data_IF_346874534585
#
_entry.id   IF_346874534585
#
_cell.length_a   1.000
_cell.length_b   1.000
_cell.length_c   1.000
_cell.angle_alpha   90.00
_cell.angle_beta   90.00
_cell.angle_gamma   90.00
#
_symmetry.space_group_name_H-M   'P 1'
#
loop_
_entity.id
_entity.type
_entity.pdbx_description
1 polymer ?
#
# COMPACT_ATOMS: atom_id res chain seq x y z
N UNK A 1 -13.20 -5.11 -13.41
CA UNK A 1 -13.25 -4.26 -13.02
C UNK A 1 -13.89 -3.61 -11.53
N UNK A 2 -13.64 -2.43 -11.34
CA UNK A 2 -13.73 -2.10 -10.22
C UNK A 2 -14.98 -0.86 -10.33
N UNK A 3 -16.30 -0.51 -9.51
CA UNK A 3 -17.36 0.06 -9.51
C UNK A 3 -16.69 1.11 -8.28
N UNK A 4 -15.81 2.07 -8.09
CA UNK A 4 -15.72 2.58 -6.44
C UNK A 4 -16.27 3.87 -6.24
N UNK A 5 -16.51 3.75 -5.22
CA UNK A 5 -17.34 4.88 -4.36
C UNK A 5 -16.71 5.08 -3.20
N UNK A 6 -16.67 6.60 -2.54
CA UNK A 6 -16.31 6.79 -1.18
C UNK A 6 -17.64 7.03 -0.05
N UNK A 7 -17.06 6.60 1.00
CA UNK A 7 -18.33 6.63 1.79
C UNK A 7 -16.92 7.20 3.02
N UNK A 8 -17.77 8.74 3.71
CA UNK A 8 -17.23 9.61 5.14
C UNK A 8 -18.42 9.03 6.06
N UNK A 9 -18.05 8.60 7.40
CA UNK A 9 -18.99 8.66 8.27
C UNK A 9 -18.08 9.31 9.91
N UNK A 10 -18.77 9.55 10.45
CA UNK A 10 -18.69 10.57 11.37
C UNK A 10 -19.87 10.70 12.24
N UNK A 11 -19.38 10.62 13.60
CA UNK A 11 -20.43 10.64 15.05
C UNK A 11 -22.20 10.65 14.43
N UNK A 12 -22.02 9.30 13.88
CA UNK A 12 -23.76 8.84 13.24
C UNK A 12 -23.83 9.17 12.06
N UNK A 13 -23.39 10.18 11.53
CA UNK A 13 -23.58 10.92 10.11
C UNK A 13 -22.82 10.55 9.24
N UNK A 14 -23.49 9.68 8.16
CA UNK A 14 -22.63 8.93 6.96
C UNK A 14 -23.38 9.34 5.68
N UNK A 15 -22.71 9.69 4.68
CA UNK A 15 -22.44 9.96 3.21
C UNK A 15 -21.55 9.62 2.44
N UNK A 16 -22.21 9.49 1.16
CA UNK A 16 -21.77 8.48 -0.03
C UNK A 16 -21.44 9.27 -1.34
N UNK A 17 -20.98 8.90 -1.80
CA UNK A 17 -20.77 9.34 -3.54
C UNK A 17 -21.30 8.48 -4.07
N UNK A 18 -21.95 8.96 -5.37
CA UNK A 18 -22.37 7.74 -6.26
C UNK A 18 -21.11 6.92 -7.00
N UNK A 19 -21.63 5.64 -7.37
CA UNK A 19 -20.80 4.69 -7.60
C UNK A 19 -20.03 4.80 -9.02
N UNK A 20 -19.10 5.35 -9.00
CA UNK A 20 -18.33 4.89 -10.64
C UNK A 20 -18.40 4.11 -11.56
N UNK A 21 -18.15 3.75 -12.76
CA UNK A 21 -18.34 2.60 -13.51
C UNK A 21 -17.24 1.92 -14.28
N UNK A 22 -16.57 0.79 -14.10
CA UNK A 22 -15.48 0.52 -14.38
C UNK A 22 -14.16 1.25 -14.56
N UNK A 23 -13.79 1.74 -13.38
CA UNK A 23 -13.00 3.02 -13.72
C UNK A 23 -11.70 2.50 -12.27
N UNK A 24 -10.19 2.86 -12.43
CA UNK A 24 -9.33 2.88 -11.73
C UNK A 24 -8.50 3.90 -11.16
N UNK A 25 -9.13 4.90 -11.58
CA UNK A 25 -8.87 6.28 -11.57
C UNK A 25 -10.06 7.40 -11.64
N UNK A 26 -10.29 8.18 -10.46
CA UNK A 26 -11.40 9.03 -9.86
C UNK A 26 -11.25 10.17 -9.74
N UNK A 27 -11.81 11.21 -10.05
CA UNK A 27 -11.87 12.92 -9.73
C UNK A 27 -13.14 12.77 -8.99
N UNK A 28 -13.25 13.04 -7.83
CA UNK A 28 -14.17 12.92 -7.17
C UNK A 28 -14.48 14.57 -6.91
N UNK A 29 -15.40 15.20 -7.57
CA UNK A 29 -15.44 16.79 -7.17
C UNK A 29 -16.80 16.84 -6.34
N UNK A 30 -16.41 16.45 -5.43
CA UNK A 30 -17.31 16.10 -4.23
C UNK A 30 -16.63 16.41 -2.67
N UNK A 31 -17.49 17.32 -2.15
CA UNK A 31 -17.56 17.77 -0.99
C UNK A 31 -18.55 17.03 0.04
N UNK A 32 -17.97 16.30 1.05
CA UNK A 32 -18.92 15.94 2.13
C UNK A 32 -19.30 16.65 3.28
N UNK A 33 -20.81 17.51 3.83
CA UNK A 33 -20.66 18.08 4.97
C UNK A 33 -21.49 17.45 5.91
N UNK A 34 -20.26 17.00 7.35
CA UNK A 34 -20.84 16.13 8.13
C UNK A 34 -21.18 17.47 9.33
N UNK A 35 -22.53 17.45 9.73
CA UNK A 35 -22.68 18.89 11.07
C UNK A 35 -21.97 17.58 12.33
N UNK A 36 -21.85 18.70 13.18
CA UNK A 36 -20.99 18.40 14.56
C UNK A 36 -21.80 19.07 15.47
N UNK A 37 -22.10 18.58 16.63
CA UNK A 37 -22.69 19.41 18.02
C UNK A 37 -21.92 19.11 18.79
N UNK A 38 -21.14 20.01 19.57
CA UNK A 38 -20.32 20.07 20.35
C UNK A 38 -20.99 19.80 21.75
N UNK A 39 -20.58 19.10 22.94
CA UNK A 39 -19.33 18.34 23.21
C UNK A 39 -20.33 16.82 22.10
N UNK A 40 -18.69 16.45 21.47
CA UNK A 40 -18.62 15.31 20.66
C UNK A 40 -17.72 14.14 21.57
N UNK A 41 -17.73 13.09 21.68
CA UNK A 41 -17.10 11.78 22.75
C UNK A 41 -16.30 11.25 21.30
N UNK A 42 -16.74 11.57 20.18
CA UNK A 42 -16.07 10.44 19.28
C UNK A 42 -15.05 11.74 18.53
N UNK A 43 -13.65 10.85 18.03
CA UNK A 43 -12.56 11.34 17.44
C UNK A 43 -12.15 10.78 16.06
N UNK A 44 -12.83 9.80 15.93
CA UNK A 44 -12.60 9.04 14.64
C UNK A 44 -13.36 9.40 13.46
N UNK A 45 -13.36 10.10 12.12
CA UNK A 45 -13.42 10.37 10.77
C UNK A 45 -13.16 9.40 10.45
N UNK A 46 -13.94 8.34 9.80
CA UNK A 46 -14.15 6.86 8.59
C UNK A 46 -13.77 7.56 7.59
N UNK A 47 -13.44 7.17 6.72
CA UNK A 47 -13.24 7.41 4.96
C UNK A 47 -12.76 5.97 4.58
N UNK A 48 -13.78 5.52 3.70
CA UNK A 48 -13.72 3.93 3.43
C UNK A 48 -14.04 3.99 1.76
N UNK A 49 -13.18 3.24 0.68
CA UNK A 49 -13.60 3.12 -0.51
C UNK A 49 -14.39 2.17 -0.93
N UNK A 50 -14.92 2.14 -1.39
CA UNK A 50 -15.88 0.39 -1.60
C UNK A 50 -16.22 0.40 -3.24
N UNK A 51 -15.95 -1.12 -3.24
CA UNK A 51 -16.25 -1.84 -4.78
C UNK A 51 -18.01 -2.03 -4.65
N UNK A 52 -18.44 -1.59 -5.78
CA UNK A 52 -20.41 -2.01 -5.72
C UNK A 52 -20.24 -2.47 -7.14
N UNK A 53 -20.02 -3.59 -6.95
CA UNK A 53 -20.58 -4.69 -8.18
C UNK A 53 -22.27 -4.96 -8.19
N UNK A 54 -22.32 -5.55 -9.32
CA UNK A 54 -24.03 -5.60 -9.69
C UNK A 54 -24.31 -7.24 -8.69
N UNK A 55 -25.41 -7.17 -8.21
CA UNK A 55 -25.75 -8.62 -7.33
C UNK A 55 -24.43 -9.45 -6.47
N UNK A 56 -23.72 -8.16 -5.83
CA UNK A 56 -22.06 -8.63 -5.12
C UNK A 56 -23.06 -7.85 -3.86
N UNK A 57 -22.42 -8.04 -2.57
CA UNK A 57 -22.39 -6.99 -1.42
C UNK A 57 -21.20 -6.07 -1.93
N UNK A 58 -21.21 -4.69 -1.57
CA UNK A 58 -20.18 -3.85 -1.47
C UNK A 58 -19.11 -4.53 -0.69
N UNK A 59 -18.08 -4.52 -1.50
CA UNK A 59 -16.47 -4.89 -0.47
C UNK A 59 -15.78 -3.78 0.02
N UNK A 60 -14.90 -3.40 0.79
CA UNK A 60 -14.34 -2.39 1.12
C UNK A 60 -12.90 -2.86 0.52
N UNK A 61 -12.62 -1.69 -0.75
CA UNK A 61 -11.29 -1.46 -0.98
C UNK A 61 -10.29 -0.89 -0.02
N UNK A 62 -10.41 -0.01 1.09
CA UNK A 62 -9.38 -0.08 1.83
C UNK A 62 -10.72 1.46 2.65
N UNK A 63 -9.95 1.24 3.76
CA UNK A 63 -10.49 2.01 5.32
C UNK A 63 -9.58 3.15 5.54
N UNK A 64 -9.84 4.43 5.77
CA UNK A 64 -8.63 5.53 6.16
C UNK A 64 -9.69 6.03 7.54
N UNK A 65 -8.47 6.68 8.07
CA UNK A 65 -9.08 7.13 9.40
C UNK A 65 -8.14 8.59 9.95
N UNK A 66 -9.12 9.80 10.03
CA UNK A 66 -8.89 11.35 10.21
C UNK A 66 -8.90 11.34 11.67
N UNK A 67 -8.19 12.36 12.51
CA UNK A 67 -8.55 12.70 13.95
C UNK A 67 -9.64 13.94 13.98
N UNK A 68 -10.64 14.22 14.69
CA UNK A 68 -11.42 15.26 14.32
C UNK A 68 -10.62 16.23 15.24
N UNK A 69 -10.52 16.04 16.59
CA UNK A 69 -9.66 17.17 17.23
C UNK A 69 -8.58 17.33 16.76
N UNK A 70 -7.16 17.11 15.98
CA UNK A 70 -6.79 17.32 15.61
C UNK A 70 -7.01 18.22 13.90
N UNK A 71 -8.00 17.89 13.33
CA UNK A 71 -8.90 18.94 12.43
C UNK A 71 -9.31 19.93 12.96
N UNK A 72 -9.75 20.04 14.15
CA UNK A 72 -10.28 21.12 15.13
C UNK A 72 -9.31 22.60 15.01
N UNK A 73 -7.79 21.99 15.23
CA UNK A 73 -6.83 22.59 15.22
C UNK A 73 -6.07 23.14 13.73
N UNK A 74 -6.10 22.38 13.16
CA UNK A 74 -5.28 22.59 11.85
C UNK A 74 -6.44 21.59 10.97
N UNK A 75 -6.47 22.44 9.99
CA UNK A 75 -6.94 22.00 8.36
C UNK A 75 -6.38 20.78 8.12
N UNK A 76 -6.58 20.01 7.37
CA UNK A 76 -5.84 18.74 6.34
C UNK A 76 -5.81 19.54 5.29
N UNK A 77 -4.43 19.97 4.90
CA UNK A 77 -4.35 19.94 3.32
C UNK A 77 -4.62 19.29 2.46
N UNK A 78 -4.70 19.21 0.90
CA UNK A 78 -4.73 18.48 -0.18
C UNK A 78 -3.37 17.38 0.39
N UNK A 79 -3.89 16.40 0.44
CA UNK A 79 -2.60 15.14 0.54
C UNK A 79 -3.05 14.08 0.27
N UNK A 80 -2.10 13.20 -0.29
CA UNK A 80 -2.50 11.82 -0.51
C UNK A 80 -2.26 10.84 0.23
N UNK A 81 -3.44 10.05 0.44
CA UNK A 81 -3.03 8.72 1.57
C UNK A 81 -2.92 7.64 0.47
N UNK A 82 -1.74 6.69 0.69
CA UNK A 82 -1.30 5.71 0.18
C UNK A 82 -2.07 4.57 0.92
N UNK A 83 -2.88 3.53 -0.04
CA UNK A 83 -3.25 2.87 0.83
C UNK A 83 -2.69 0.95 0.28
N UNK A 84 -2.40 0.46 1.43
CA UNK A 84 -1.87 -1.21 1.48
C UNK A 84 -2.83 -2.41 2.09
N UNK A 85 -2.37 -3.40 1.47
CA UNK A 85 -3.55 -4.31 2.24
C UNK A 85 -2.93 -5.81 1.49
N UNK A 86 -3.22 -7.00 1.62
CA UNK A 86 -2.82 -8.05 1.52
C UNK A 86 -3.56 -8.28 0.48
N UNK A 87 -2.84 -9.53 -0.74
CA UNK A 87 -3.07 -9.86 -1.64
C UNK A 87 -4.34 -11.14 -1.42
N UNK A 88 -5.56 -10.73 -2.10
CA UNK A 88 -6.77 -12.25 -1.90
C UNK A 88 -5.99 -13.53 -2.47
N UNK A 89 -5.00 -13.42 -2.98
CA UNK A 89 -4.71 -14.50 -4.03
C UNK A 89 -3.36 -15.34 -3.20
N UNK A 90 -3.13 -14.37 -2.34
CA UNK A 90 -1.61 -14.72 -1.21
C UNK A 90 -2.14 -15.31 0.16
N UNK A 91 -3.15 -14.46 0.00
CA UNK A 91 -3.78 -14.34 1.72
C UNK A 91 -5.17 -14.70 1.72
N UNK A 92 -6.03 -16.33 1.85
CA UNK A 92 -7.28 -16.29 1.45
C UNK A 92 -8.40 -15.94 2.77
N UNK A 93 -7.86 -15.68 4.26
CA UNK A 93 -8.40 -15.57 5.14
C UNK A 93 -7.36 -14.68 6.39
N UNK A 94 -7.68 -13.45 6.06
CA UNK A 94 -6.88 -12.37 6.87
C UNK A 94 -7.34 -12.22 8.35
N UNK A 95 -8.70 -12.63 8.42
CA UNK A 95 -9.30 -13.02 9.75
C UNK A 95 -8.72 -14.11 10.84
N UNK A 96 -8.65 -15.25 9.97
CA UNK A 96 -8.24 -16.21 10.49
C UNK A 96 -6.75 -15.67 11.39
N UNK A 97 -5.65 -14.93 10.42
CA UNK A 97 -4.44 -14.32 10.81
C UNK A 97 -4.22 -13.70 12.18
N UNK A 98 -5.63 -12.65 11.95
CA UNK A 98 -5.02 -11.36 12.92
C UNK A 98 -5.84 -11.86 13.66
N UNK A 99 -6.46 -12.79 14.15
CA UNK A 99 -7.25 -13.54 15.04
C UNK A 99 -6.35 -14.68 16.07
N UNK A 100 -5.08 -14.88 15.76
CA UNK A 100 -3.58 -15.72 16.06
C UNK A 100 -2.86 -14.15 17.00
N UNK A 101 -3.43 -13.06 16.67
CA UNK A 101 -2.58 -11.69 17.65
C UNK A 101 -1.17 -11.91 16.32
N UNK A 102 -0.85 -12.34 15.38
CA UNK A 102 0.23 -11.81 14.32
C UNK A 102 -0.39 -10.40 13.74
N UNK A 103 0.58 -9.67 13.95
CA UNK A 103 0.12 -7.96 13.09
C UNK A 103 1.01 -8.31 11.76
N UNK A 104 0.30 -9.20 10.93
CA UNK A 104 0.74 -9.50 9.47
C UNK A 104 0.73 -7.97 8.77
N UNK A 105 1.89 -7.37 7.99
CA UNK A 105 2.38 -6.55 7.41
C UNK A 105 1.84 -6.70 6.16
N UNK A 106 0.90 -5.31 5.86
CA UNK A 106 0.25 -5.37 4.25
C UNK A 106 1.14 -5.27 3.10
N UNK A 107 1.14 -6.03 2.32
CA UNK A 107 2.08 -6.11 1.36
C UNK A 107 1.84 -6.11 -0.63
N UNK A 108 0.58 -5.28 -0.60
CA UNK A 108 0.28 -4.97 -1.79
C UNK A 108 -0.08 -3.53 -1.76
N UNK A 109 0.24 -2.43 -2.74
CA UNK A 109 0.03 -1.35 -3.25
C UNK A 109 -2.32 -1.53 -3.33
N UNK A 110 -2.57 -1.01 -2.62
CA UNK A 110 -4.44 -0.83 -3.20
C UNK A 110 -5.09 0.31 -3.60
N UNK A 111 -4.12 1.13 -3.62
CA UNK A 111 -4.71 2.28 -4.24
C UNK A 111 -4.14 3.50 -3.49
N UNK A 112 -4.34 4.97 -3.73
CA UNK A 112 -4.31 6.11 -2.94
C UNK A 112 -5.66 6.98 -3.46
N UNK A 113 -5.85 7.80 -2.04
CA UNK A 113 -6.91 9.02 -2.15
C UNK A 113 -6.26 10.22 -1.30
N UNK A 114 -6.55 11.38 -2.51
CA UNK A 114 -6.35 12.90 -2.46
C UNK A 114 -7.31 13.13 -1.70
N UNK A 115 -7.32 13.99 -0.54
CA UNK A 115 -8.29 14.56 0.45
C UNK A 115 -7.57 15.93 0.79
N UNK A 116 -8.68 16.84 0.97
CA UNK A 116 -8.58 17.97 2.13
C UNK A 116 -9.59 17.84 3.32
N UNK A 117 -9.53 18.20 4.61
CA UNK A 117 -10.76 18.40 5.26
C UNK A 117 -10.38 19.37 6.32
N UNK A 118 -11.57 19.80 6.90
CA UNK A 118 -11.54 20.54 7.69
C UNK A 118 -12.75 20.66 8.92
N UNK A 119 -12.36 22.17 10.03
CA UNK A 119 -13.44 21.69 10.50
C UNK A 119 -13.59 23.46 10.39
N UNK A 120 -14.83 23.76 10.06
CA UNK A 120 -15.99 25.23 10.20
C UNK A 120 -16.50 25.16 11.32
N UNK A 121 -16.19 26.34 11.98
CA UNK A 121 -17.27 27.24 13.16
C UNK A 121 -18.42 27.51 12.24
N UNK A 122 -19.49 27.72 13.20
CA UNK A 122 -20.44 27.96 12.73
C UNK A 122 -20.97 28.99 13.23
N UNK A 123 -21.20 30.22 13.09
CA UNK A 123 -21.29 31.65 13.92
C UNK A 123 -22.23 31.32 14.69
N UNK A 124 -22.90 31.96 15.86
CA UNK A 124 -23.83 32.43 16.48
C UNK A 124 -24.82 32.79 16.37
N UNK A 125 -26.19 32.47 16.27
CA UNK A 125 -26.82 32.52 15.53
C UNK A 125 -27.56 32.04 14.07
N UNK A 126 -26.81 31.02 13.47
CA UNK A 126 -26.56 30.71 12.24
C UNK A 126 -27.19 29.16 12.45
N UNK A 127 -28.11 28.36 12.12
CA UNK A 127 -28.70 27.05 12.05
C UNK A 127 -27.67 26.27 11.38
N UNK A 128 -27.63 25.48 12.17
CA UNK A 128 -26.46 24.14 11.56
C UNK A 128 -27.53 22.70 11.34
N UNK A 129 -27.01 22.58 9.87
CA UNK A 129 -28.32 21.98 9.25
C UNK A 129 -27.48 20.73 10.23
N UNK A 130 -29.00 20.00 10.33
CA UNK A 130 -29.28 18.87 11.46
C UNK A 130 -28.74 17.46 10.19
N UNK A 131 -28.43 17.37 9.15
CA UNK A 131 -28.29 16.69 7.83
C UNK A 131 -26.83 16.49 7.41
N UNK A 132 -25.76 15.12 7.39
CA UNK A 132 -25.10 15.14 6.10
C UNK A 132 -25.64 15.66 5.16
N UNK A 133 -24.31 15.93 4.15
CA UNK A 133 -25.09 16.23 2.75
C UNK A 133 -23.84 16.53 1.83
N UNK A 134 -23.72 15.31 0.25
CA UNK A 134 -22.63 15.96 -0.38
C UNK A 134 -22.92 16.95 -1.40
N UNK A 135 -21.95 17.97 -1.55
CA UNK A 135 -22.28 19.26 -2.10
C UNK A 135 -20.78 18.83 -2.99
N UNK A 136 -21.15 19.54 -4.58
CA UNK A 136 -20.02 19.85 -4.97
C UNK A 136 -18.43 20.47 -4.90
N UNK A 137 -17.54 19.84 -4.81
CA UNK A 137 -16.07 19.72 -4.23
C UNK A 137 -15.62 20.93 -5.26
N UNK A 138 -14.58 21.47 -4.31
CA UNK A 138 -13.55 22.53 -5.07
C UNK A 138 -12.80 21.48 -5.63
N UNK A 139 -12.09 22.40 -6.83
CA UNK A 139 -10.44 21.64 -6.85
C UNK A 139 -9.74 21.78 -6.33
N UNK A 140 -9.29 21.63 -5.70
CA UNK A 140 -7.54 21.17 -4.99
C UNK A 140 -6.51 21.38 -5.69
N UNK A 141 -5.38 22.15 -5.70
CA UNK A 141 -4.26 21.59 -6.53
C UNK A 141 -3.75 20.39 -5.77
N UNK A 142 -3.07 19.51 -6.80
CA UNK A 142 -2.07 18.41 -6.51
C UNK A 142 -1.15 19.12 -5.42
N UNK A 143 -0.73 18.47 -4.45
CA UNK A 143 0.52 18.23 -4.29
C UNK A 143 1.82 18.49 -4.79
N UNK A 144 2.74 19.87 -4.77
CA UNK A 144 3.84 19.62 -5.43
C UNK A 144 4.79 18.17 -5.59
N UNK A 145 4.99 17.83 -6.74
CA UNK A 145 5.59 16.34 -7.30
C UNK A 145 6.88 16.13 -8.15
N UNK A 146 7.36 15.52 -7.91
CA UNK A 146 8.73 15.31 -9.14
C UNK A 146 8.87 14.22 -9.40
N UNK A 147 9.79 13.80 -10.75
CA UNK A 147 9.73 12.55 -11.37
C UNK A 147 11.19 11.80 -10.88
N UNK A 148 11.31 10.41 -10.41
CA UNK A 148 11.65 9.73 -9.61
C UNK A 148 12.31 8.41 -10.53
N UNK A 149 13.38 8.09 -10.46
CA UNK A 149 13.93 6.83 -11.14
C UNK A 149 14.30 6.07 -9.85
N UNK A 150 13.90 4.85 -9.77
CA UNK A 150 14.64 3.99 -9.21
C UNK A 150 15.16 2.79 -9.37
N UNK A 151 16.35 2.53 -8.81
CA UNK A 151 17.32 1.45 -9.38
C UNK A 151 17.37 0.68 -8.53
N UNK A 152 17.31 -0.91 -8.57
CA UNK A 152 17.71 -1.64 -7.98
C UNK A 152 18.33 -2.73 -8.40
N UNK A 153 19.99 -2.83 -7.53
CA UNK A 153 20.76 -4.21 -7.94
C UNK A 153 20.95 -5.58 -6.65
N UNK A 154 20.57 -6.32 -7.01
CA UNK A 154 20.15 -7.25 -6.39
C UNK A 154 21.61 -7.97 -6.23
N UNK A 155 22.29 -7.90 -5.11
CA UNK A 155 23.74 -9.11 -5.05
C UNK A 155 23.21 -10.27 -4.54
N UNK A 156 22.74 -10.26 -3.38
CA UNK A 156 22.27 -11.71 -2.77
C UNK A 156 21.08 -11.56 -1.74
N UNK A 157 20.60 -12.95 -2.37
CA UNK A 157 19.60 -13.68 -1.93
C UNK A 157 19.12 -14.50 -0.59
N UNK A 158 19.74 -14.67 0.51
CA UNK A 158 19.50 -15.75 0.87
C UNK A 158 18.32 -15.97 2.18
N UNK A 159 18.64 -17.32 2.95
CA UNK A 159 17.82 -17.50 3.65
C UNK A 159 16.39 -17.70 3.34
N UNK A 160 16.10 -18.30 2.24
CA UNK A 160 14.76 -18.42 1.70
C UNK A 160 14.27 -19.81 1.61
N UNK A 161 13.67 -21.02 1.11
CA UNK A 161 13.18 -21.72 0.68
C UNK A 161 13.17 -21.99 -1.07
N UNK A 162 13.89 -23.12 -1.89
CA UNK A 162 13.65 -22.99 -3.14
C UNK A 162 14.66 -23.14 -4.23
N UNK A 163 14.63 -23.78 -5.05
CA UNK A 163 15.64 -23.99 -6.15
C UNK A 163 16.03 -22.97 -7.57
N UNK A 164 15.17 -21.73 -7.29
CA UNK A 164 15.50 -20.38 -8.08
C UNK A 164 14.90 -19.43 -7.41
N UNK A 165 15.11 -18.25 -7.59
CA UNK A 165 14.47 -17.16 -7.20
C UNK A 165 14.69 -16.12 -7.98
N UNK A 166 13.53 -14.81 -7.58
CA UNK A 166 14.16 -13.55 -7.91
C UNK A 166 13.53 -12.55 -7.46
N UNK A 167 13.91 -11.30 -7.22
CA UNK A 167 13.31 -10.30 -6.61
C UNK A 167 12.43 -9.37 -7.57
N UNK A 168 11.60 -8.89 -7.05
CA UNK A 168 10.63 -7.93 -7.14
C UNK A 168 10.72 -6.39 -6.62
N UNK A 169 11.23 -5.25 -7.25
CA UNK A 169 10.55 -4.02 -7.30
C UNK A 169 9.42 -3.30 -7.76
N UNK A 170 8.47 -2.96 -6.75
CA UNK A 170 7.65 -2.66 -7.13
C UNK A 170 7.35 -1.00 -6.44
N UNK A 171 6.50 -0.05 -7.02
CA UNK A 171 6.22 1.06 -6.21
C UNK A 171 4.85 1.83 -6.83
N UNK A 172 3.72 1.48 -5.86
CA UNK A 172 2.65 1.80 -6.30
C UNK A 172 1.84 0.84 -7.36
N UNK A 173 1.54 0.82 -8.93
CA UNK A 173 0.41 -0.47 -9.37
C UNK A 173 2.24 -0.73 -10.67
N UNK A 174 2.85 -0.01 -10.08
CA UNK A 174 4.12 -0.34 -11.08
C UNK A 174 5.00 -1.25 -10.38
N UNK A 175 5.86 -2.64 -11.32
CA UNK A 175 6.93 -3.31 -11.03
C UNK A 175 7.90 -3.51 -12.16
N UNK A 176 8.85 -4.44 -11.46
CA UNK A 176 10.09 -4.46 -12.29
C UNK A 176 10.59 -5.71 -11.96
N UNK A 177 11.14 -6.61 -12.23
CA UNK A 177 12.01 -7.55 -11.52
C UNK A 177 13.24 -7.95 -12.08
N UNK A 178 14.40 -9.00 -11.22
CA UNK A 178 15.63 -9.40 -11.72
C UNK A 178 15.46 -10.42 -12.31
N UNK A 179 16.12 -11.05 -13.07
CA UNK A 179 16.47 -11.64 -13.67
C UNK A 179 16.16 -12.91 -12.73
N UNK A 180 16.03 -14.53 -12.63
CA UNK A 180 15.75 -15.60 -11.87
C UNK A 180 17.17 -16.39 -12.13
N UNK A 181 17.92 -16.26 -10.31
CA UNK A 181 19.12 -17.04 -10.22
C UNK A 181 18.94 -18.32 -9.67
N UNK A 182 19.86 -19.30 -9.79
CA UNK A 182 19.43 -20.45 -9.52
C UNK A 182 20.71 -20.40 -7.93
N UNK A 183 19.92 -21.61 -7.28
CA UNK A 183 20.83 -21.89 -5.89
C UNK A 183 22.56 -22.33 -5.83
N UNK A 184 22.93 -22.06 -4.83
CA UNK A 184 24.57 -21.97 -5.27
C UNK A 184 24.95 -23.01 -4.01
N UNK A 185 24.01 -24.08 -3.22
CA UNK A 185 24.42 -24.71 -2.73
C UNK A 185 25.38 -25.63 -2.58
N UNK A 186 26.24 -25.73 -1.37
CA UNK A 186 27.60 -26.58 -1.62
C UNK A 186 27.06 -28.26 -0.87
N UNK A 187 25.53 -28.43 -0.86
CA UNK A 187 24.98 -29.51 -0.39
C UNK A 187 24.94 -31.15 -1.37
N UNK A 188 24.95 -31.67 -1.52
CA UNK A 188 25.13 -32.92 -2.60
C UNK A 188 24.13 -32.99 -3.00
N UNK A 189 22.79 -32.87 -2.42
CA UNK A 189 21.59 -32.59 -2.62
C UNK A 189 20.77 -31.74 -2.27
N UNK A 190 20.29 -31.03 -3.12
CA UNK A 190 20.06 -29.32 -2.49
C UNK A 190 17.99 -29.90 -2.32
N UNK A 191 17.36 -29.24 -1.23
CA UNK A 191 16.23 -29.91 -0.83
C UNK A 191 14.97 -28.53 -0.92
N UNK A 192 14.48 -28.31 -1.60
CA UNK A 192 13.50 -27.47 -1.80
C UNK A 192 12.79 -27.08 -0.45
N UNK A 193 13.34 -27.19 0.30
CA UNK A 193 12.09 -26.23 1.82
C UNK A 193 13.01 -26.13 2.66
N UNK A 194 14.43 -26.13 2.42
CA UNK A 194 15.83 -25.66 3.16
C UNK A 194 15.92 -24.46 2.70
N UNK A 195 16.54 -23.22 3.55
CA UNK A 195 17.38 -22.18 3.22
C UNK A 195 18.22 -22.08 2.44
N UNK A 196 18.49 -21.46 1.59
CA UNK A 196 19.53 -21.71 0.45
C UNK A 196 20.07 -19.88 0.01
N UNK A 197 21.10 -19.85 -0.46
CA UNK A 197 21.55 -18.67 -0.64
C UNK A 197 22.08 -18.89 -2.67
N UNK A 198 21.64 -17.71 -2.84
CA UNK A 198 21.42 -17.38 -4.19
C UNK A 198 22.01 -15.73 -4.86
N UNK A 199 23.51 -15.84 -5.71
CA UNK A 199 23.97 -14.77 -5.37
C UNK A 199 24.03 -13.95 -7.36
N UNK A 200 23.35 -13.08 -7.03
CA UNK A 200 23.81 -12.62 -9.24
C UNK A 200 24.82 -12.43 -9.17
N UNK A 201 25.18 -12.51 -10.74
CA UNK A 201 26.51 -12.43 -11.19
C UNK A 201 26.37 -11.70 -12.58
N UNK A 202 27.36 -10.64 -12.93
CA UNK A 202 27.37 -9.93 -13.71
C UNK A 202 25.86 -9.25 -14.15
N UNK A 203 25.67 -8.62 -13.23
CA UNK A 203 24.22 -7.40 -13.34
C UNK A 203 23.15 -8.00 -13.54
N UNK A 204 22.97 -9.79 -13.67
CA UNK A 204 21.76 -10.15 -13.99
C UNK A 204 20.80 -9.95 -12.31
N UNK A 205 21.59 -9.36 -11.51
CA UNK A 205 20.63 -9.24 -10.41
C UNK A 205 19.96 -7.82 -10.67
N UNK A 206 20.60 -6.76 -11.80
CA UNK A 206 19.93 -5.75 -11.78
C UNK A 206 18.66 -5.25 -12.61
N UNK A 207 17.69 -4.62 -10.75
CA UNK A 207 15.98 -4.85 -12.14
C UNK A 207 16.29 -3.30 -12.72
N UNK A 208 15.23 -3.46 -13.95
CA UNK A 208 15.07 -2.23 -14.77
C UNK A 208 15.11 -1.25 -14.17
N UNK A 209 15.24 0.07 -14.61
CA UNK A 209 15.15 1.37 -13.88
C UNK A 209 13.55 1.85 -13.73
N UNK A 210 12.92 2.02 -12.72
CA UNK A 210 11.40 2.03 -12.86
C UNK A 210 11.24 3.76 -12.34
N UNK A 211 10.73 4.38 -13.29
CA UNK A 211 10.22 5.89 -13.00
C UNK A 211 8.92 5.73 -12.63
N UNK A 212 8.70 7.10 -11.72
CA UNK A 212 7.48 7.20 -10.95
C UNK A 212 7.30 8.71 -10.81
N UNK A 213 6.45 9.25 -10.50
CA UNK A 213 6.03 10.49 -10.25
C UNK A 213 5.36 10.72 -8.44
N UNK A 214 5.96 11.23 -7.62
CA UNK A 214 5.69 10.93 -6.19
C UNK A 214 5.51 12.50 -6.05
N UNK A 215 4.98 12.97 -5.16
CA UNK A 215 5.16 13.92 -3.90
C UNK A 215 6.44 14.37 -3.40
N UNK A 216 6.74 15.85 -3.33
CA UNK A 216 7.76 15.89 -2.65
C UNK A 216 8.06 16.17 -1.27
N UNK A 217 7.11 15.89 -0.97
CA UNK A 217 7.04 15.55 0.78
C UNK A 217 6.76 14.16 0.93
N UNK A 218 7.79 13.77 1.76
CA UNK A 218 7.98 12.35 2.17
C UNK A 218 6.63 11.91 2.56
N UNK A 219 6.05 12.53 3.42
CA UNK A 219 4.64 11.86 4.06
C UNK A 219 3.73 11.49 3.21
N UNK A 220 3.73 11.85 2.04
CA UNK A 220 2.66 12.18 0.72
C UNK A 220 3.26 10.85 -0.20
N UNK A 221 4.79 10.31 -0.39
CA UNK A 221 5.13 9.69 -0.93
C UNK A 221 4.66 8.02 -1.12
N UNK A 222 5.01 7.52 -1.99
CA UNK A 222 4.65 5.50 -2.15
C UNK A 222 5.68 4.90 -1.76
N UNK A 223 5.56 3.79 -0.97
CA UNK A 223 6.38 3.20 -0.28
C UNK A 223 6.94 2.31 -1.00
N UNK A 224 8.59 1.70 -1.33
CA UNK A 224 8.73 0.97 -2.49
C UNK A 224 8.67 -0.72 -1.86
N UNK A 225 8.44 -1.71 -2.13
CA UNK A 225 8.10 -3.08 -2.08
C UNK A 225 9.24 -3.51 -2.68
N UNK A 226 9.60 -4.58 -1.83
CA UNK A 226 10.96 -5.76 -2.54
C UNK A 226 10.55 -6.80 -2.36
N UNK A 227 9.79 -7.69 -3.01
CA UNK A 227 9.50 -9.07 -2.86
C UNK A 227 10.31 -10.32 -3.55
N UNK A 228 10.53 -11.20 -2.63
CA UNK A 228 11.11 -12.10 -2.94
C UNK A 228 10.20 -13.15 -3.06
N UNK A 229 10.36 -14.32 -4.35
CA UNK A 229 9.84 -14.73 -5.00
C UNK A 229 10.73 -15.91 -5.50
N UNK A 230 10.03 -17.17 -5.22
CA UNK A 230 10.66 -18.90 -5.20
C UNK A 230 9.86 -19.55 -5.70
N UNK A 231 10.81 -20.45 -6.31
CA UNK A 231 10.63 -21.64 -7.43
C UNK A 231 10.89 -22.67 -6.04
N UNK A 232 10.06 -23.66 -5.55
CA UNK A 232 9.33 -23.99 -4.40
C UNK A 232 9.15 -25.76 -4.30
N UNK A 233 8.98 -25.61 -5.72
CA UNK A 233 8.07 -26.93 -5.97
C UNK A 233 8.87 -27.61 -6.91
N UNK A 234 9.15 -29.06 -7.32
CA UNK A 234 10.26 -29.94 -8.39
C UNK A 234 10.06 -29.77 -9.76
N UNK A 235 8.84 -30.32 -10.09
CA UNK A 235 7.80 -29.97 -11.31
C UNK A 235 6.92 -28.97 -11.57
N UNK A 236 6.54 -28.74 -12.20
CA UNK A 236 5.60 -27.21 -12.85
C UNK A 236 5.35 -26.74 -11.70
N UNK A 237 6.19 -26.25 -10.92
CA UNK A 237 6.37 -25.38 -9.70
C UNK A 237 6.44 -23.85 -10.72
N UNK A 238 5.22 -22.95 -10.35
CA UNK A 238 5.21 -21.58 -10.80
C UNK A 238 6.51 -21.05 -9.16
N UNK A 239 6.50 -19.77 -9.68
CA UNK A 239 7.53 -19.00 -8.75
C UNK A 239 6.42 -18.31 -7.56
N UNK A 240 6.29 -18.62 -6.53
CA UNK A 240 5.35 -17.67 -5.09
C UNK A 240 6.25 -16.94 -4.45
N UNK A 241 5.67 -16.06 -3.93
CA UNK A 241 6.17 -15.14 -2.98
C UNK A 241 6.61 -15.47 -1.93
N UNK A 242 7.73 -15.58 -1.18
CA UNK A 242 8.15 -16.10 -0.22
C UNK A 242 8.12 -14.85 1.27
N UNK A 243 8.43 -14.03 0.51
CA UNK A 243 8.58 -12.78 1.51
C UNK A 243 8.95 -11.24 0.68
N UNK A 244 8.60 -10.41 1.93
CA UNK A 244 8.64 -9.18 1.10
C UNK A 244 9.23 -7.63 2.52
N UNK A 245 9.61 -6.95 1.44
CA UNK A 245 10.09 -5.78 2.77
C UNK A 245 9.52 -4.41 2.22
N UNK A 246 9.09 -3.43 3.05
CA UNK A 246 8.42 -2.36 2.67
C UNK A 246 9.32 -0.98 2.95
N UNK A 247 9.67 -0.38 2.17
CA UNK A 247 10.69 0.74 2.40
C UNK A 247 10.21 2.16 1.95
N UNK A 248 10.83 3.23 2.70
CA UNK A 248 10.26 4.43 2.73
C UNK A 248 10.91 4.87 1.50
N UNK A 249 10.58 5.24 0.35
CA UNK A 249 11.03 5.98 -0.57
C UNK A 249 12.03 7.90 -0.26
N UNK A 250 11.58 8.17 0.95
CA UNK A 250 12.11 9.49 1.52
C UNK A 250 13.22 8.95 2.41
N UNK A 251 13.74 7.44 2.79
CA UNK A 251 14.78 6.83 3.39
C UNK A 251 16.01 6.43 2.27
N UNK A 252 15.81 6.16 0.74
CA UNK A 252 16.45 5.46 -0.01
C UNK A 252 17.26 7.03 -0.64
N UNK A 253 18.76 6.77 -0.26
CA UNK A 253 19.50 8.05 -0.59
C UNK A 253 19.42 8.15 -2.30
N UNK A 254 19.55 9.30 -2.39
CA UNK A 254 20.05 10.07 -3.89
C UNK A 254 21.19 9.58 -4.35
N UNK A 255 21.15 8.89 -5.54
CA UNK A 255 22.17 8.49 -6.16
C UNK A 255 22.62 9.48 -7.04
N UNK A 256 23.95 9.47 -6.52
CA UNK A 256 25.01 10.87 -7.23
C UNK A 256 25.93 10.16 -8.39
N UNK A 257 25.99 8.74 -8.73
CA UNK A 257 26.96 8.66 -9.70
C UNK A 257 27.91 7.62 -8.85
N UNK A 258 27.79 8.06 -7.51
CA UNK A 258 29.24 6.88 -6.10
C UNK A 258 28.26 5.62 -6.42
N UNK A 259 29.19 4.58 -6.02
CA UNK A 259 28.66 3.07 -5.75
C UNK A 259 27.84 3.46 -4.53
N UNK A 260 26.98 3.14 -4.31
CA UNK A 260 26.09 3.34 -2.66
C UNK A 260 26.66 1.92 -2.28
N UNK A 261 27.24 1.62 -1.16
CA UNK A 261 27.43 0.68 0.10
C UNK A 261 26.30 -0.09 -0.23
N UNK A 262 26.43 -1.70 -0.49
CA UNK A 262 24.95 -2.44 -0.22
C UNK A 262 24.82 -2.07 1.16
N UNK A 263 23.70 -2.50 1.33
CA UNK A 263 22.96 -2.90 2.83
C UNK A 263 21.98 -4.22 2.67
N UNK A 264 22.11 -4.92 3.25
CA UNK A 264 20.84 -6.12 3.77
C UNK A 264 19.95 -5.38 4.13
N UNK A 265 18.33 -5.84 3.24
CA UNK A 265 17.28 -5.79 3.50
C UNK A 265 16.86 -7.07 3.90
N UNK A 266 16.22 -7.05 5.36
CA UNK A 266 15.38 -8.35 6.22
C UNK A 266 14.10 -8.22 5.78
N UNK A 267 13.52 -9.15 4.84
CA UNK A 267 12.23 -9.39 4.40
C UNK A 267 11.38 -10.19 5.55
N UNK A 268 10.04 -9.83 5.49
CA UNK A 268 8.83 -10.20 6.48
C UNK A 268 8.24 -11.55 5.40
N UNK A 269 8.19 -12.59 6.37
CA UNK A 269 7.61 -13.96 5.50
C UNK A 269 6.37 -13.66 5.24
N UNK A 270 5.58 -13.83 4.16
CA UNK A 270 4.42 -13.89 3.83
C UNK A 270 3.56 -14.77 4.87
N UNK A 271 2.49 -14.01 5.32
CA UNK A 271 1.39 -14.50 5.93
C UNK A 271 0.82 -15.74 6.05
N UNK A 272 0.55 -16.26 4.74
CA UNK A 272 0.12 -17.79 4.97
C UNK A 272 1.70 -19.25 4.33
N UNK A 273 2.63 -18.68 4.95
CA UNK A 273 3.80 -19.58 5.29
C UNK A 273 3.63 -19.77 7.30
N UNK A 274 3.74 -20.82 7.31
CA UNK A 274 3.98 -20.78 9.02
C UNK A 274 5.52 -19.93 9.17
N UNK A 275 5.11 -19.31 10.69
CA UNK A 275 6.41 -18.93 11.23
C UNK A 275 7.58 -20.29 11.36
N UNK A 276 8.00 -20.85 10.79
CA UNK A 276 8.95 -21.77 11.07
C UNK A 276 9.87 -21.50 10.48
N UNK A 277 10.60 -20.48 11.32
CA UNK A 277 12.14 -19.56 11.80
C UNK A 277 12.40 -19.76 12.84
N UNK A 278 12.28 -20.60 14.18
CA UNK A 278 13.08 -20.86 15.29
C UNK A 278 14.59 -20.35 15.14
#
# INVERSE_FOLDING_TARGET
>A
KLNPYIEVEFNGHRCESPPARDTHTLMFDECFRLPVVMPVMADSVTIRVWDKKKFQRPSVIVCGRLSFSRLRMHALQPKWFNFYGFSSKEVNDIHALTSQGEAAEENVYKGRLLISARVNKIPKGQAVSSKAAMIKGQVAEEPPASSLTFVLDVIEISGCPGMEVYAEMSIGTKSKTSKPVQRIDYDEKPDFTTPGRFKYTHGEGTVSPLAVVMPTDPSNQLDILISIYSKTKQVGGTHERVGFARLKAAHIPEWRGEPATPYWVSCSPMAHLPSSIE
#
